data_IF_360874700426
#
_entry.id   IF_360874700426
#
_cell.length_a   1.000
_cell.length_b   1.000
_cell.length_c   1.000
_cell.angle_alpha   90.00
_cell.angle_beta   90.00
_cell.angle_gamma   90.00
#
_symmetry.space_group_name_H-M   'P 1'
#
loop_
_entity.id
_entity.type
_entity.pdbx_description
1 polymer ?
#
# COMPACT_ATOMS: atom_id res chain seq x y z
N UNK A 1 12.55 -4.00 -7.45
CA UNK A 1 11.20 -4.33 -7.76
C UNK A 1 10.19 -3.26 -6.74
N UNK A 2 8.76 -3.45 -7.34
CA UNK A 2 7.92 -2.22 -6.98
C UNK A 2 6.70 -2.90 -5.98
N UNK A 3 5.87 -2.73 -4.85
CA UNK A 3 4.79 -2.64 -4.84
C UNK A 3 3.71 -2.20 -5.88
N UNK A 4 3.03 -2.58 -5.83
CA UNK A 4 1.94 -1.62 -6.82
C UNK A 4 0.38 -1.55 -6.27
N UNK A 5 0.23 -0.55 -6.20
CA UNK A 5 -1.67 -0.49 -5.87
C UNK A 5 -2.33 0.09 -6.98
N UNK A 6 -3.49 -0.24 -7.03
CA UNK A 6 -4.40 -0.08 -8.30
C UNK A 6 -6.17 -0.04 -8.17
N UNK A 7 -6.75 0.86 -8.02
CA UNK A 7 -8.20 1.26 -7.78
C UNK A 7 -8.81 1.79 -8.53
N UNK A 8 -10.01 0.94 -8.96
CA UNK A 8 -10.83 1.53 -9.65
C UNK A 8 -12.01 2.61 -9.09
N UNK A 9 -11.58 2.87 -7.80
CA UNK A 9 -12.03 4.34 -6.96
C UNK A 9 -11.04 4.92 -6.33
N UNK A 10 -10.71 6.31 -6.10
CA UNK A 10 -10.06 7.32 -5.81
C UNK A 10 -9.49 7.00 -4.38
N UNK A 11 -7.73 7.10 -4.49
CA UNK A 11 -7.19 6.57 -3.51
C UNK A 11 -7.32 7.87 -2.68
N UNK A 12 -7.21 7.64 -1.22
CA UNK A 12 -6.89 8.73 -0.25
C UNK A 12 -5.81 8.27 0.60
N UNK A 13 -5.74 7.38 0.91
CA UNK A 13 -4.04 6.06 1.90
C UNK A 13 -4.15 5.19 1.31
N UNK A 14 -2.87 5.12 1.73
CA UNK A 14 -2.29 3.70 1.58
C UNK A 14 -0.70 3.48 3.03
N UNK A 15 -0.66 2.34 3.00
CA UNK A 15 0.07 1.91 4.16
C UNK A 15 0.59 0.77 4.08
N UNK A 16 1.65 0.87 4.35
CA UNK A 16 2.55 -0.71 4.30
C UNK A 16 3.23 -1.10 5.54
N UNK A 17 2.96 -2.17 6.26
CA UNK A 17 2.99 -2.40 7.11
C UNK A 17 4.51 -3.94 7.23
N UNK A 18 5.32 -3.78 8.02
CA UNK A 18 5.44 -5.45 8.32
C UNK A 18 4.66 -6.42 8.83
N UNK A 19 4.68 -7.97 8.43
CA UNK A 19 4.12 -8.96 9.16
C UNK A 19 4.05 -8.59 10.76
N UNK A 20 5.03 -8.35 11.44
CA UNK A 20 5.05 -7.93 12.65
C UNK A 20 3.91 -7.29 12.98
N UNK A 21 3.38 -6.08 12.50
CA UNK A 21 2.64 -4.85 12.53
C UNK A 21 3.22 -3.23 12.52
N UNK A 22 4.64 -3.46 12.45
CA UNK A 22 5.12 -2.06 12.22
C UNK A 22 4.76 -1.74 11.03
N UNK A 23 4.41 -0.19 11.49
CA UNK A 23 4.48 0.54 9.85
C UNK A 23 5.69 0.83 9.24
N UNK A 24 5.56 0.84 7.86
CA UNK A 24 6.87 1.20 6.88
C UNK A 24 6.50 2.31 5.95
N UNK A 25 5.80 2.90 5.84
CA UNK A 25 4.63 3.79 4.80
C UNK A 25 3.67 4.28 5.13
N UNK A 26 3.71 5.58 4.66
CA UNK A 26 1.95 6.07 4.85
C UNK A 26 2.20 7.41 3.98
N UNK A 27 1.17 7.24 3.31
CA UNK A 27 0.86 8.16 2.29
C UNK A 27 -0.73 8.36 2.36
N UNK A 28 -1.13 9.93 2.21
CA UNK A 28 -1.83 10.21 2.24
C UNK A 28 -1.96 11.57 0.82
N UNK A 29 -3.15 10.43 0.14
CA UNK A 29 -3.12 11.21 -1.41
C UNK A 29 -4.22 11.98 -1.74
N UNK A 30 -3.80 13.40 -2.06
CA UNK A 30 -4.46 14.42 -1.85
C UNK A 30 -4.82 15.14 -3.60
N UNK A 31 -4.69 14.33 -4.54
CA UNK A 31 -5.10 14.03 -5.27
C UNK A 31 -5.06 12.90 -5.66
N UNK A 32 -6.62 13.23 -7.21
CA UNK A 32 -7.21 11.94 -7.65
C UNK A 32 -6.27 10.87 -8.07
N UNK A 33 -6.21 10.21 -7.42
CA UNK A 33 -5.10 8.74 -8.13
C UNK A 33 -5.66 7.42 -8.02
N UNK A 34 -5.65 6.56 -9.02
CA UNK A 34 -6.72 5.51 -9.07
C UNK A 34 -5.37 4.47 -9.04
N UNK A 35 -3.62 4.61 -9.13
CA UNK A 35 -2.32 3.95 -8.86
C UNK A 35 -1.51 4.42 -8.78
N UNK A 36 -0.46 4.30 -7.53
CA UNK A 36 0.81 4.40 -7.14
C UNK A 36 1.18 3.14 -6.46
N UNK A 37 2.81 3.74 -6.27
CA UNK A 37 3.62 2.47 -6.35
C UNK A 37 4.92 2.96 -5.09
N UNK A 38 5.03 1.37 -4.60
CA UNK A 38 6.10 2.12 -3.68
C UNK A 38 7.79 0.68 -3.92
N UNK A 39 8.84 1.61 -4.00
CA UNK A 39 9.94 0.94 -3.91
C UNK A 39 10.28 -0.11 -3.22
N UNK A 40 10.23 -1.28 -3.39
CA UNK A 40 11.01 -2.26 -2.55
C UNK A 40 12.27 -3.03 -2.44
N UNK A 41 13.18 -2.44 -3.47
CA UNK A 41 14.48 -2.51 -3.72
C UNK A 41 15.09 -2.62 -2.15
N UNK A 42 15.14 -1.62 -0.89
CA UNK A 42 15.09 -1.64 0.27
C UNK A 42 14.43 -2.43 1.03
N UNK A 43 13.44 -3.11 0.70
CA UNK A 43 12.41 -3.63 1.57
C UNK A 43 13.84 -5.32 1.95
N UNK A 44 14.02 -5.78 2.83
CA UNK A 44 14.13 -7.30 3.21
C UNK A 44 13.16 -8.20 2.51
N UNK A 45 13.61 -9.40 1.80
CA UNK A 45 11.92 -10.21 1.41
C UNK A 45 11.94 -11.12 2.86
N UNK A 46 10.54 -11.27 2.35
CA UNK A 46 9.51 -11.38 3.18
C UNK A 46 7.92 -10.76 2.89
N UNK A 47 6.81 -11.35 3.37
CA UNK A 47 5.68 -10.59 3.76
C UNK A 47 5.06 -9.49 4.38
N UNK A 48 4.61 -8.37 3.40
CA UNK A 48 4.16 -7.31 4.52
C UNK A 48 2.85 -7.34 3.67
N UNK A 49 2.01 -6.24 4.60
CA UNK A 49 0.68 -6.32 5.06
C UNK A 49 0.44 -4.90 4.12
N UNK A 50 -0.23 -4.71 3.02
CA UNK A 50 -0.39 -3.28 2.21
C UNK A 50 -1.88 -2.86 3.03
N UNK A 51 -2.18 -2.30 3.00
CA UNK A 51 -3.55 -1.51 3.50
C UNK A 51 -3.83 0.02 2.61
N UNK A 52 -5.12 -0.48 2.20
CA UNK A 52 -5.50 0.86 1.54
C UNK A 52 -7.17 1.45 1.71
N UNK A 53 -7.77 2.91 1.70
CA UNK A 53 -7.93 3.33 2.05
C UNK A 53 -8.57 3.99 0.65
N UNK A 54 -10.02 3.92 0.30
CA UNK A 54 -10.42 4.91 -1.12
C UNK A 54 -11.50 6.03 -0.47
N UNK A 55 -12.40 6.91 -1.46
CA UNK A 55 -12.80 7.95 -0.94
C UNK A 55 -14.48 7.84 -0.78
N UNK A 56 -14.68 6.71 -1.04
CA UNK A 56 -16.20 5.96 -0.90
C UNK A 56 -15.78 4.97 0.68
N UNK A 57 -14.75 5.10 1.71
CA UNK A 57 -14.23 4.88 2.79
C UNK A 57 -14.26 3.33 2.73
N UNK A 58 -13.82 2.40 1.48
CA UNK A 58 -14.05 1.28 1.54
C UNK A 58 -12.32 1.04 2.11
N UNK A 59 -12.09 0.17 2.91
CA UNK A 59 -10.74 -0.14 3.62
C UNK A 59 -10.37 -1.85 2.46
N UNK A 60 -9.16 -1.63 1.84
CA UNK A 60 -8.64 -3.02 1.44
C UNK A 60 -7.64 -3.33 2.01
N UNK A 61 -7.24 -4.56 2.53
CA UNK A 61 -6.16 -5.25 3.43
C UNK A 61 -5.80 -6.21 2.63
N UNK A 62 -4.16 -6.69 2.21
CA UNK A 62 -3.91 -7.68 1.33
C UNK A 62 -2.14 -8.04 1.57
N UNK A 63 -1.59 -9.23 1.60
CA UNK A 63 -0.40 -9.81 1.88
C UNK A 63 0.06 -9.64 0.39
N UNK A 64 1.77 -8.94 0.74
CA UNK A 64 2.07 -9.26 -0.56
C UNK A 64 3.62 -9.66 -0.19
N UNK A 65 3.88 -10.80 -1.06
CA UNK A 65 5.31 -11.00 -1.00
C UNK A 65 6.70 -10.68 -1.85
N UNK A 66 7.49 -10.09 -1.18
CA UNK A 66 9.04 -9.11 -1.23
C UNK A 66 9.86 -10.38 -1.46
N UNK A 67 9.96 -10.57 -3.05
CA UNK A 67 11.48 -11.91 -3.07
C UNK A 67 12.85 -11.44 -3.72
#
# INVERSE_FOLDING_TARGET
KRIFIESNYELVEWEIFYSSGIKIHHETIDISINRDSYSSIHLPKGVYIVRVKTVDGTVSVKKVLVS
#
